data_IF_791739103344
#
_entry.id   IF_791739103344
#
_cell.length_a   1.000
_cell.length_b   1.000
_cell.length_c   1.000
_cell.angle_alpha   90.00
_cell.angle_beta   90.00
_cell.angle_gamma   90.00
#
_symmetry.space_group_name_H-M   'P 1'
#
loop_
_entity.id
_entity.type
_entity.pdbx_description
1 polymer ?
#
# COMPACT_ATOMS: atom_id res chain seq x y z
N UNK A 1 -3.48 19.88 4.63
CA UNK A 1 -3.85 19.16 3.16
C UNK A 1 -2.95 18.15 3.08
N UNK A 2 -3.24 16.77 2.82
CA UNK A 2 -2.20 15.85 3.10
C UNK A 2 -1.43 15.56 1.74
N UNK A 3 -0.53 15.26 1.51
CA UNK A 3 0.21 14.77 0.32
C UNK A 3 -0.28 14.20 -0.53
N UNK A 4 -0.79 13.07 -0.47
CA UNK A 4 -2.08 12.15 -1.80
C UNK A 4 -2.88 12.88 -2.38
N UNK A 5 -3.61 14.00 -1.52
CA UNK A 5 -4.90 14.42 -2.13
C UNK A 5 -3.95 15.80 -2.92
N UNK A 6 -3.40 16.31 -2.79
CA UNK A 6 -2.73 17.32 -3.26
C UNK A 6 -1.85 16.81 -4.30
N UNK A 7 -1.20 15.40 -4.52
CA UNK A 7 -0.56 15.00 -5.41
C UNK A 7 -1.62 14.74 -6.77
N UNK A 8 -3.00 13.80 -6.08
CA UNK A 8 -3.90 12.93 -6.94
C UNK A 8 -4.69 14.20 -7.43
N UNK A 9 -5.00 15.67 -7.04
CA UNK A 9 -5.42 16.41 -7.93
C UNK A 9 -4.58 17.06 -9.00
N UNK A 10 -2.91 17.23 -8.79
CA UNK A 10 -2.01 17.31 -9.50
C UNK A 10 -1.98 16.51 -11.06
N UNK A 11 -1.49 15.52 -10.70
CA UNK A 11 -1.94 14.33 -11.71
C UNK A 11 -3.98 14.11 -12.62
N UNK A 12 -4.36 14.65 -11.86
CA UNK A 12 -5.90 14.74 -12.84
C UNK A 12 -6.05 15.83 -13.90
N UNK A 13 -5.68 16.74 -13.14
CA UNK A 13 -4.92 18.42 -14.26
C UNK A 13 -4.03 18.17 -15.35
N UNK A 14 -2.90 17.22 -14.88
CA UNK A 14 -2.15 17.03 -15.72
C UNK A 14 -2.62 16.53 -17.22
N UNK A 15 -2.32 17.29 -18.65
CA UNK A 15 -2.81 17.23 -19.79
C UNK A 15 -1.26 16.52 -20.42
N UNK A 16 -0.05 16.65 -19.98
CA UNK A 16 0.88 15.53 -20.85
C UNK A 16 0.96 14.06 -21.04
N UNK A 17 1.62 13.45 -21.55
CA UNK A 17 1.94 12.11 -21.77
C UNK A 17 2.93 12.00 -21.16
N UNK A 18 3.61 12.35 -20.28
CA UNK A 18 4.66 12.48 -19.04
C UNK A 18 4.50 12.79 -18.01
N UNK A 19 4.35 12.53 -16.89
CA UNK A 19 4.07 13.56 -15.49
C UNK A 19 5.18 13.07 -14.75
N UNK A 20 5.79 14.19 -14.31
CA UNK A 20 7.05 14.33 -13.03
C UNK A 20 6.47 14.72 -11.97
N UNK A 21 6.57 13.77 -10.85
CA UNK A 21 6.52 14.81 -9.18
C UNK A 21 7.57 14.64 -9.03
N UNK A 22 7.62 16.13 -8.21
CA UNK A 22 8.57 17.05 -8.01
C UNK A 22 8.17 17.16 -6.31
N UNK A 23 9.17 17.66 -4.85
CA UNK A 23 8.62 18.25 -3.57
C UNK A 23 8.77 19.70 -4.42
N UNK A 24 8.68 20.87 -3.44
CA UNK A 24 8.61 22.02 -3.65
C UNK A 24 9.81 22.48 -2.67
N UNK A 25 10.26 21.74 -1.59
CA UNK A 25 11.29 22.02 -0.43
C UNK A 25 12.56 22.32 -1.30
N UNK A 26 12.72 22.42 -2.34
CA UNK A 26 14.42 22.03 -3.05
C UNK A 26 15.05 21.37 -2.95
N UNK A 27 15.06 20.07 -2.73
CA UNK A 27 15.86 18.85 -1.83
C UNK A 27 15.97 18.45 -2.98
N UNK A 28 14.95 18.25 -4.26
CA UNK A 28 15.60 17.46 -5.58
C UNK A 28 15.87 18.60 -6.47
N UNK A 29 16.68 18.21 -7.10
CA UNK A 29 17.08 18.83 -7.98
C UNK A 29 16.13 18.79 -9.66
N UNK A 30 15.62 20.15 -10.21
CA UNK A 30 15.01 19.77 -11.24
C UNK A 30 15.72 19.48 -12.56
N UNK A 31 17.69 19.63 -12.48
CA UNK A 31 18.20 19.70 -13.40
C UNK A 31 18.49 17.86 -13.77
N UNK A 32 17.86 17.24 -12.70
CA UNK A 32 17.81 15.70 -13.27
C UNK A 32 16.51 15.61 -13.67
N UNK A 33 15.61 16.07 -14.26
CA UNK A 33 14.30 15.81 -15.09
C UNK A 33 15.11 15.02 -16.18
N UNK A 34 16.15 15.75 -17.08
CA UNK A 34 16.16 15.13 -18.69
C UNK A 34 16.72 14.04 -18.44
N UNK A 35 17.92 13.25 -17.27
CA UNK A 35 18.37 12.08 -16.94
C UNK A 35 16.90 11.22 -17.02
N UNK A 36 16.10 11.56 -15.90
CA UNK A 36 14.75 10.64 -16.28
C UNK A 36 13.83 10.18 -17.24
N UNK A 37 14.21 11.20 -18.47
CA UNK A 37 13.56 11.09 -19.33
C UNK A 37 14.45 10.29 -20.56
N UNK A 38 15.76 10.36 -20.34
CA UNK A 38 16.94 9.88 -21.16
C UNK A 38 16.50 8.17 -20.11
N UNK A 39 16.59 7.87 -19.59
CA UNK A 39 16.34 6.58 -18.72
C UNK A 39 14.96 6.11 -19.41
N UNK A 40 13.96 6.98 -19.14
CA UNK A 40 12.23 6.37 -19.51
C UNK A 40 12.73 5.44 -21.17
N UNK A 41 13.03 6.75 -22.02
CA UNK A 41 13.25 6.41 -22.98
C UNK A 41 13.70 4.93 -23.84
N UNK A 42 14.77 4.35 -22.67
CA UNK A 42 15.64 2.87 -22.63
C UNK A 42 14.39 2.12 -22.53
N UNK A 43 12.91 2.44 -22.88
CA UNK A 43 11.91 1.19 -22.73
C UNK A 43 11.51 1.15 -21.16
N UNK A 44 11.71 1.64 -20.39
CA UNK A 44 11.03 1.74 -19.46
C UNK A 44 9.58 2.81 -19.61
N UNK A 45 8.81 2.40 -18.50
CA UNK A 45 7.41 3.30 -18.29
C UNK A 45 7.67 4.39 -16.75
N UNK A 46 8.41 3.93 -15.64
CA UNK A 46 8.07 5.08 -14.41
C UNK A 46 9.75 4.87 -14.22
N UNK A 47 10.63 6.17 -13.73
CA UNK A 47 11.58 5.94 -13.11
C UNK A 47 11.66 6.71 -12.04
N UNK A 48 12.63 6.08 -11.06
CA UNK A 48 12.23 6.84 -9.59
C UNK A 48 13.71 7.25 -9.10
N UNK A 49 13.72 8.21 -8.98
CA UNK A 49 15.45 9.47 -8.33
C UNK A 49 15.50 8.02 -6.87
N UNK A 50 16.72 8.65 -7.13
CA UNK A 50 17.44 7.63 -6.05
C UNK A 50 18.98 8.01 -5.17
N UNK A 51 18.46 8.71 -4.26
CA UNK A 51 19.33 9.54 -3.08
C UNK A 51 19.95 9.11 -2.53
N UNK A 52 21.34 8.42 -3.35
CA UNK A 52 22.66 7.60 -3.06
C UNK A 52 23.21 8.15 -1.89
N UNK A 53 24.16 9.33 -1.90
CA UNK A 53 24.08 10.09 -1.03
C UNK A 53 23.87 10.83 0.39
N UNK A 54 22.79 10.34 1.07
CA UNK A 54 22.40 10.76 1.87
C UNK A 54 23.66 11.15 3.29
N UNK A 55 23.84 12.65 3.79
CA UNK A 55 24.41 12.62 5.09
C UNK A 55 23.90 12.76 6.43
N UNK A 56 23.03 11.39 6.44
CA UNK A 56 22.06 11.05 7.59
C UNK A 56 22.81 10.11 8.47
N UNK A 57 22.24 10.31 9.62
CA UNK A 57 23.40 9.50 10.83
C UNK A 57 23.18 8.19 10.53
N UNK A 58 24.12 7.19 10.26
CA UNK A 58 23.54 5.84 9.90
C UNK A 58 22.63 4.86 10.56
N UNK A 59 23.34 4.94 12.06
CA UNK A 59 22.56 4.13 12.43
C UNK A 59 21.08 4.49 12.79
N UNK A 60 20.66 5.48 13.08
CA UNK A 60 19.37 5.45 13.89
C UNK A 60 18.36 6.38 12.19
N UNK A 61 18.76 6.22 11.16
CA UNK A 61 17.95 6.89 10.00
C UNK A 61 18.06 5.82 9.16
N UNK A 62 19.73 5.73 8.36
CA UNK A 62 20.07 4.52 7.55
C UNK A 62 19.61 3.15 6.83
N UNK A 63 19.66 2.58 8.21
CA UNK A 63 19.24 1.56 8.51
C UNK A 63 17.86 1.07 8.64
N UNK A 64 17.05 1.82 9.61
CA UNK A 64 15.67 1.27 9.05
C UNK A 64 14.71 1.53 8.09
N UNK A 65 15.39 2.49 7.17
CA UNK A 65 14.69 2.97 6.45
C UNK A 65 15.12 2.06 4.80
N UNK A 66 16.62 1.08 4.93
CA UNK A 66 16.98 0.74 4.39
C UNK A 66 16.01 -0.77 4.12
N UNK A 67 15.91 -1.23 6.10
CA UNK A 67 15.27 -2.48 5.80
C UNK A 67 13.54 -2.22 5.44
N UNK A 68 12.93 -1.02 5.69
CA UNK A 68 12.09 -0.98 5.11
C UNK A 68 11.86 -0.98 3.52
N UNK A 69 12.79 -0.03 2.89
CA UNK A 69 12.30 -0.11 1.42
C UNK A 69 13.14 -1.41 0.57
N UNK A 70 13.77 -2.59 1.37
CA UNK A 70 13.98 -3.73 1.11
C UNK A 70 12.90 -4.33 1.23
N UNK A 71 12.34 -4.56 2.62
CA UNK A 71 10.35 -5.03 2.50
C UNK A 71 9.44 -4.66 1.80
N UNK A 72 9.19 -3.24 1.48
CA UNK A 72 8.61 -3.16 0.53
C UNK A 72 8.68 -3.79 -0.90
N UNK A 73 10.54 -3.75 -1.50
CA UNK A 73 10.93 -4.39 -2.17
C UNK A 73 10.01 -5.47 -2.45
N UNK A 74 10.59 -6.11 -1.37
CA UNK A 74 10.47 -7.62 -1.05
C UNK A 74 8.85 -8.08 -1.74
N UNK A 75 8.25 -7.27 -0.68
CA UNK A 75 6.46 -7.20 -0.68
C UNK A 75 5.75 -6.91 -1.78
N UNK A 76 6.37 -5.85 -2.43
CA UNK A 76 5.67 -5.71 -3.81
C UNK A 76 6.21 -5.76 -5.24
N UNK A 77 7.48 -6.69 -5.28
CA UNK A 77 8.10 -7.51 -6.43
C UNK A 77 8.84 -5.97 -7.36
N UNK A 78 8.38 -5.17 -6.66
CA UNK A 78 9.58 -3.88 -7.48
C UNK A 78 10.59 -3.61 -6.88
N UNK A 79 11.72 -3.55 -7.58
CA UNK A 79 13.25 -3.19 -6.69
C UNK A 79 13.33 -1.98 -7.06
N UNK A 80 13.60 -1.39 -5.65
CA UNK A 80 13.26 0.32 -5.57
C UNK A 80 14.45 0.51 -3.90
N UNK A 81 15.92 1.22 -4.11
CA UNK A 81 16.11 1.48 -3.27
C UNK A 81 15.82 2.60 -2.20
N UNK A 82 14.99 3.12 -2.93
CA UNK A 82 14.68 4.98 -3.09
C UNK A 82 13.05 5.26 -2.96
N UNK A 83 11.70 4.24 -2.04
CA UNK A 83 10.88 4.79 -2.18
C UNK A 83 10.24 5.93 -1.88
N UNK A 84 10.89 6.70 -0.71
CA UNK A 84 11.07 7.76 -0.10
C UNK A 84 11.08 8.91 -1.43
N UNK A 85 12.00 8.79 -2.32
CA UNK A 85 12.55 9.54 -3.03
C UNK A 85 10.70 10.12 -4.14
N UNK A 86 10.87 11.73 -4.28
CA UNK A 86 9.85 12.42 -4.65
C UNK A 86 9.65 12.38 -6.24
N UNK A 87 11.39 13.14 -6.24
CA UNK A 87 11.50 13.08 -7.62
C UNK A 87 11.72 11.39 -8.67
N UNK A 88 10.34 11.27 -9.45
CA UNK A 88 9.97 10.51 -10.07
C UNK A 88 9.38 11.02 -11.62
N UNK A 89 9.41 10.30 -12.51
CA UNK A 89 8.84 10.47 -13.62
C UNK A 89 7.87 9.34 -14.12
N UNK A 90 6.89 9.64 -15.03
CA UNK A 90 5.58 8.13 -14.97
C UNK A 90 5.10 8.69 -16.54
N UNK A 91 4.74 7.49 -16.93
CA UNK A 91 4.39 7.76 -18.24
C UNK A 91 2.94 7.86 -17.58
N UNK A 92 1.65 8.60 -18.07
CA UNK A 92 0.41 9.25 -17.42
C UNK A 92 -0.71 8.27 -17.63
N UNK A 93 -0.43 7.45 -18.27
CA UNK A 93 -1.35 5.73 -18.75
C UNK A 93 -0.97 5.12 -17.33
N UNK A 94 0.24 5.28 -16.52
CA UNK A 94 0.23 4.19 -15.52
C UNK A 94 -0.63 5.03 -14.31
N UNK A 95 -0.15 6.36 -14.26
CA UNK A 95 -0.78 7.11 -12.92
C UNK A 95 -1.74 7.31 -13.14
N UNK A 96 -2.70 8.17 -14.12
CA UNK A 96 -3.74 8.35 -13.96
C UNK A 96 -5.24 7.28 -13.85
N UNK A 97 -4.18 6.39 -14.22
CA UNK A 97 -5.39 5.03 -13.98
C UNK A 97 -5.41 4.82 -12.25
N UNK A 98 -4.34 5.74 -11.58
CA UNK A 98 -4.40 5.04 -9.99
C UNK A 98 -5.21 6.06 -9.57
N UNK A 99 -6.33 5.70 -8.07
CA UNK A 99 -6.67 6.69 -7.30
C UNK A 99 -5.75 6.50 -5.82
N UNK A 100 -5.27 7.39 -5.69
CA UNK A 100 -4.37 7.70 -4.68
C UNK A 100 -4.95 8.21 -3.18
N UNK A 101 -5.06 7.39 -2.46
CA UNK A 101 -6.31 7.79 -0.93
C UNK A 101 -4.83 7.99 -0.04
N UNK A 102 -5.27 8.37 1.42
CA UNK A 102 -4.96 8.42 2.70
C UNK A 102 -3.39 8.67 2.24
N UNK A 103 -2.30 7.62 2.79
CA UNK A 103 -1.02 8.18 2.17
C UNK A 103 -0.39 6.86 1.49
N UNK A 104 -1.15 7.04 0.41
CA UNK A 104 -0.75 6.02 -0.36
C UNK A 104 0.35 6.86 -1.96
N UNK A 105 0.70 7.74 -1.49
CA UNK A 105 1.55 9.08 -2.37
C UNK A 105 3.28 8.12 -2.58
N UNK A 106 3.26 7.08 -1.14
CA UNK A 106 4.52 6.48 -0.94
C UNK A 106 4.69 5.53 -1.86
N UNK A 107 3.96 4.72 -2.44
CA UNK A 107 3.35 3.42 -2.85
C UNK A 107 2.86 3.52 -4.54
N UNK A 108 2.93 4.73 -4.98
CA UNK A 108 2.47 5.00 -6.36
C UNK A 108 3.61 4.32 -7.04
N UNK A 109 4.57 4.14 -7.35
CA UNK A 109 5.66 3.21 -8.05
C UNK A 109 5.39 1.56 -8.03
N UNK A 110 5.04 1.01 -6.39
CA UNK A 110 4.58 -0.21 -5.86
C UNK A 110 3.19 -0.46 -7.13
N UNK A 111 2.03 0.60 -6.83
CA UNK A 111 0.88 0.17 -7.90
C UNK A 111 1.15 0.04 -9.39
N UNK A 112 2.01 0.70 -9.62
CA UNK A 112 2.45 1.08 -10.71
C UNK A 112 2.74 0.10 -11.76
N UNK A 113 3.83 -0.59 -10.88
CA UNK A 113 4.14 -1.86 -10.69
C UNK A 113 3.34 -3.42 -10.74
N UNK A 114 2.12 -2.90 -9.98
CA UNK A 114 1.08 -4.18 -10.24
C UNK A 114 0.01 -4.00 -11.88
N UNK A 115 0.11 -2.94 -11.97
CA UNK A 115 -0.34 -2.71 -13.27
C UNK A 115 0.24 -2.76 -14.43
N UNK A 116 1.63 -3.47 -14.31
CA UNK A 116 2.40 -4.19 -15.28
C UNK A 116 3.48 -2.86 -15.79
N UNK A 117 3.72 -1.98 -15.30
CA UNK A 117 5.08 -0.85 -15.42
C UNK A 117 6.40 -1.38 -15.29
N UNK A 118 7.11 -1.15 -16.29
CA UNK A 118 8.45 -1.46 -16.05
C UNK A 118 9.44 -0.19 -15.40
N UNK A 119 9.68 -0.40 -14.30
CA UNK A 119 10.35 0.27 -13.27
C UNK A 119 11.93 0.12 -13.68
N UNK A 120 12.32 1.52 -13.38
CA UNK A 120 13.50 1.68 -13.26
C UNK A 120 13.94 2.57 -11.98
N UNK A 121 15.46 2.98 -11.68
CA UNK A 121 15.57 3.86 -10.52
C UNK A 121 17.11 4.35 -11.04
N UNK A 122 17.05 5.62 -10.71
CA UNK A 122 18.68 6.17 -11.16
C UNK A 122 19.05 6.96 -10.20
N UNK A 123 20.62 7.38 -9.59
CA UNK A 123 21.10 8.12 -8.41
C UNK A 123 20.47 9.57 -8.78
N UNK A 124 19.82 10.50 -8.21
CA UNK A 124 19.72 11.45 -8.44
C UNK A 124 20.17 12.70 -7.51
N UNK A 125 20.64 13.93 -7.61
CA UNK A 125 20.90 14.96 -6.89
C UNK A 125 20.38 15.41 -5.60
N UNK A 126 20.40 15.06 -4.39
CA UNK A 126 20.13 15.50 -3.08
C UNK A 126 20.61 17.11 -2.42
N UNK A 127 20.12 17.37 -2.28
CA UNK A 127 20.35 18.90 -1.45
C UNK A 127 19.97 18.67 0.24
N UNK A 128 21.29 18.93 0.88
CA UNK A 128 20.48 19.24 2.20
C UNK A 128 19.30 19.79 2.95
N UNK A 129 18.72 19.17 4.09
CA UNK A 129 17.43 20.53 4.31
C UNK A 129 18.10 21.19 5.21
N UNK A 130 17.39 22.84 4.23
CA UNK A 130 17.43 23.73 5.01
C UNK A 130 17.09 24.28 6.39
N UNK A 131 15.89 23.47 6.55
CA UNK A 131 14.54 24.23 7.55
C UNK A 131 13.48 22.90 7.82
N UNK A 132 13.02 22.28 9.26
CA UNK A 132 12.60 22.03 9.76
C UNK A 132 13.05 20.25 9.78
N UNK A 133 12.42 20.16 11.00
CA UNK A 133 13.32 18.88 12.08
C UNK A 133 12.27 17.57 11.30
N UNK A 134 12.92 16.81 10.79
CA UNK A 134 12.53 15.42 10.60
C UNK A 134 11.76 14.56 11.28
N UNK A 135 10.27 14.73 11.51
CA UNK A 135 9.66 13.65 12.50
C UNK A 135 9.31 12.19 12.05
N UNK A 136 10.70 11.24 11.42
CA UNK A 136 11.02 10.14 11.41
C UNK A 136 11.21 9.28 13.21
N UNK A 137 10.38 9.28 13.47
CA UNK A 137 10.07 8.34 15.09
C UNK A 137 9.78 6.54 14.66
N UNK A 138 9.54 5.93 15.63
CA UNK A 138 9.18 4.92 16.07
C UNK A 138 7.99 4.31 15.80
N UNK A 139 6.88 5.23 15.97
CA UNK A 139 5.75 5.11 15.41
C UNK A 139 5.46 4.94 13.62
N UNK A 140 6.54 5.73 13.02
CA UNK A 140 6.29 5.80 11.65
C UNK A 140 6.49 4.25 10.85
N UNK A 141 7.35 3.40 11.85
CA UNK A 141 8.00 1.98 11.18
C UNK A 141 6.62 1.43 11.76
N UNK A 142 5.67 1.83 12.13
CA UNK A 142 4.61 0.69 12.71
C UNK A 142 3.43 1.22 11.15
N UNK A 143 3.24 2.43 11.60
CA UNK A 143 2.35 2.72 10.23
C UNK A 143 3.31 2.13 9.07
N UNK A 144 4.00 2.04 8.09
CA UNK A 144 4.72 1.81 7.12
C UNK A 144 4.23 0.24 7.14
N UNK A 145 4.65 -0.12 8.35
CA UNK A 145 4.34 -1.95 8.13
C UNK A 145 2.50 -2.34 8.05
N UNK A 146 2.04 -1.40 8.75
CA UNK A 146 0.52 -1.19 8.26
C UNK A 146 -0.25 -1.38 6.87
N UNK A 147 0.80 0.14 6.18
CA UNK A 147 -0.01 0.30 5.28
C UNK A 147 0.72 -0.78 3.98
N UNK A 148 1.89 -1.46 4.59
CA UNK A 148 2.49 -2.78 3.26
C UNK A 148 1.90 -3.91 3.48
N UNK A 149 1.36 -4.27 4.55
CA UNK A 149 -0.05 -5.15 4.90
C UNK A 149 -1.26 -4.90 4.27
N UNK A 150 -1.57 -3.36 3.87
CA UNK A 150 -2.77 -2.95 3.04
C UNK A 150 -2.18 -3.18 1.47
N UNK A 151 -0.86 -2.79 1.40
CA UNK A 151 -0.35 -2.39 -0.14
C UNK A 151 -0.22 -4.08 -0.50
N UNK A 152 -0.16 -5.30 -0.06
CA UNK A 152 0.10 -6.11 -0.32
C UNK A 152 -1.53 -7.60 -0.28
N UNK A 153 -2.58 -6.86 0.92
CA UNK A 153 -3.80 -6.79 0.58
C UNK A 153 -4.59 -6.42 -0.65
N UNK A 154 -4.28 -4.97 -1.03
CA UNK A 154 -4.85 -4.86 -2.02
C UNK A 154 -4.07 -5.48 -3.32
N UNK A 155 -2.78 -6.17 -3.71
CA UNK A 155 -2.52 -6.43 -4.57
C UNK A 155 -2.94 -7.98 -5.28
N UNK A 156 -3.20 -8.79 -3.50
CA UNK A 156 -3.47 -9.94 -3.54
C UNK A 156 -4.65 -10.43 -3.72
N UNK A 157 -5.86 -9.41 -2.97
CA UNK A 157 -7.00 -9.85 -2.26
C UNK A 157 -7.85 -8.88 -2.64
N UNK A 158 -7.13 -7.54 -3.78
CA UNK A 158 -8.44 -6.26 -4.06
C UNK A 158 -9.95 -6.76 -4.76
N UNK A 159 -9.23 -8.30 -5.90
CA UNK A 159 -10.48 -8.70 -6.95
C UNK A 159 -11.06 -9.63 -5.63
N UNK A 160 -11.04 -10.52 -4.67
CA UNK A 160 -11.61 -11.49 -4.05
C UNK A 160 -10.97 -11.43 -2.47
N UNK A 161 -11.45 -10.76 -1.54
CA UNK A 161 -10.95 -10.68 -0.50
C UNK A 161 -11.89 -12.25 0.09
N UNK A 162 -12.38 -12.24 -0.23
CA UNK A 162 -13.30 -13.63 0.68
C UNK A 162 -11.69 -14.62 0.76
N UNK A 163 -11.10 -14.97 -0.48
CA UNK A 163 -10.22 -16.09 -0.38
C UNK A 163 -9.01 -16.02 0.89
N UNK A 164 -8.73 -14.62 1.72
CA UNK A 164 -7.96 -14.55 3.00
C UNK A 164 -8.70 -14.76 3.88
N UNK A 165 -10.18 -13.98 4.44
CA UNK A 165 -10.60 -14.29 5.31
C UNK A 165 -12.02 -14.87 5.35
N UNK A 166 -12.15 -15.68 4.49
CA UNK A 166 -13.19 -17.04 4.15
C UNK A 166 -12.32 -18.14 4.37
N UNK A 167 -11.03 -18.29 3.42
CA UNK A 167 -10.86 -19.26 3.23
C UNK A 167 -9.52 -19.91 4.79
N UNK A 168 -8.73 -18.88 5.10
CA UNK A 168 -8.50 -18.56 6.69
C UNK A 168 -10.14 -19.14 7.97
N UNK A 169 -11.16 -18.55 7.74
CA UNK A 169 -12.39 -19.03 8.31
C UNK A 169 -12.67 -20.09 8.30
N UNK A 170 -12.43 -21.19 7.40
CA UNK A 170 -13.03 -22.23 6.70
C UNK A 170 -12.27 -23.23 7.21
N UNK A 171 -10.84 -22.74 7.10
CA UNK A 171 -9.68 -23.93 7.88
C UNK A 171 -9.62 -23.65 9.61
N UNK A 172 -10.00 -22.95 10.30
CA UNK A 172 -10.09 -21.97 11.33
C UNK A 172 -11.56 -23.32 12.09
N UNK A 173 -12.83 -23.00 11.24
CA UNK A 173 -14.11 -23.54 11.74
C UNK A 173 -13.89 -25.07 11.93
N UNK A 174 -13.43 -25.83 10.84
CA UNK A 174 -12.80 -27.01 10.71
C UNK A 174 -12.32 -27.76 11.88
N UNK A 175 -11.14 -26.97 11.77
CA UNK A 175 -10.25 -27.61 13.15
C UNK A 175 -11.02 -27.22 14.31
N UNK A 176 -11.39 -26.34 14.71
CA UNK A 176 -12.60 -26.02 15.80
C UNK A 176 -13.71 -27.26 15.70
N UNK A 177 -14.10 -27.97 14.39
CA UNK A 177 -15.26 -29.44 14.31
C UNK A 177 -14.23 -30.51 14.31
N UNK A 178 -12.89 -30.74 14.22
CA UNK A 178 -12.15 -31.91 14.58
C UNK A 178 -11.87 -32.04 16.04
N UNK A 179 -11.92 -30.82 16.47
CA UNK A 179 -11.52 -31.07 17.94
C UNK A 179 -12.94 -31.32 19.02
N UNK A 180 -13.90 -30.55 18.44
CA UNK A 180 -15.29 -30.48 18.93
C UNK A 180 -15.37 -32.35 18.83
N UNK A 181 -15.42 -33.07 17.95
CA UNK A 181 -15.39 -34.31 17.72
C UNK A 181 -14.01 -34.93 18.28
N UNK A 182 -13.33 -34.65 18.71
CA UNK A 182 -12.24 -35.58 19.08
C UNK A 182 -12.79 -35.62 20.93
N UNK A 183 -13.46 -34.55 21.60
CA UNK A 183 -13.92 -34.36 22.68
C UNK A 183 -15.18 -34.87 23.11
N UNK A 184 -15.73 -34.96 22.15
CA UNK A 184 -17.14 -36.20 21.89
C UNK A 184 -16.50 -37.60 21.91
N UNK A 185 -15.02 -37.72 21.57
CA UNK A 185 -14.96 -39.39 21.31
C UNK A 185 -14.13 -39.80 22.82
N UNK A 186 -13.50 -38.82 23.20
CA UNK A 186 -12.90 -39.17 24.70
C UNK A 186 -13.93 -39.28 25.22
N UNK A 187 -15.13 -38.36 25.89
CA UNK A 187 -16.42 -38.18 26.16
C UNK A 187 -17.01 -39.90 26.12
N UNK A 188 -17.43 -40.52 24.81
CA UNK A 188 -17.83 -41.88 24.75
C UNK A 188 -16.97 -42.57 24.90
N UNK A 189 -15.71 -43.15 25.10
CA UNK A 189 -14.79 -44.14 24.69
C UNK A 189 -13.77 -43.46 25.78
N UNK A 190 -13.96 -42.90 26.72
CA UNK A 190 -12.46 -43.27 27.31
C UNK A 190 -13.52 -42.43 28.77
N UNK A 191 -14.83 -41.77 28.38
CA UNK A 191 -15.59 -41.74 29.59
C UNK A 191 -15.12 -40.30 30.60
N UNK A 192 -14.29 -39.34 29.82
CA UNK A 192 -13.29 -38.11 30.34
C UNK A 192 -14.93 -37.05 29.93
N UNK A 193 -15.28 -36.45 31.35
CA UNK A 193 -16.44 -35.60 31.32
C UNK A 193 -15.86 -34.64 30.49
N UNK A 194 -16.49 -33.30 29.17
CA UNK A 194 -16.48 -32.35 28.96
C UNK A 194 -15.73 -30.94 29.38
N UNK A 195 -16.24 -31.38 31.08
CA UNK A 195 -15.73 -29.58 32.06
C UNK A 195 -14.20 -30.47 32.45
N UNK A 196 -13.81 -31.12 32.06
CA UNK A 196 -12.60 -31.74 32.54
C UNK A 196 -11.42 -31.66 31.65
N UNK A 197 -11.63 -31.17 30.05
CA UNK A 197 -10.58 -31.13 29.24
C UNK A 197 -10.82 -30.36 28.43
N UNK A 198 -9.74 -29.02 28.34
CA UNK A 198 -9.48 -27.67 27.43
C UNK A 198 -9.84 -27.68 25.90
N UNK A 199 -9.80 -28.77 25.70
CA UNK A 199 -10.28 -29.11 23.62
C UNK A 199 -11.42 -28.30 23.54
N UNK A 200 -12.53 -28.66 24.62
CA UNK A 200 -14.02 -28.43 24.57
C UNK A 200 -13.80 -27.12 24.11
N UNK A 201 -13.62 -26.24 24.83
CA UNK A 201 -13.74 -24.67 25.31
C UNK A 201 -12.56 -23.90 24.16
N UNK A 202 -11.50 -24.41 23.55
CA UNK A 202 -10.54 -24.26 22.36
C UNK A 202 -11.40 -24.87 21.03
N UNK A 203 -12.46 -25.57 20.76
CA UNK A 203 -13.20 -26.02 19.83
C UNK A 203 -14.41 -25.08 19.49
N UNK A 204 -15.19 -24.61 20.96
CA UNK A 204 -15.75 -23.89 20.45
C UNK A 204 -15.54 -22.18 20.37
N UNK A 205 -14.18 -21.73 20.91
CA UNK A 205 -13.66 -20.43 20.52
C UNK A 205 -12.71 -20.68 18.73
N UNK A 206 -12.28 -21.69 18.45
CA UNK A 206 -12.01 -22.07 16.59
C UNK A 206 -13.09 -21.72 16.16
N UNK A 207 -14.45 -22.34 16.45
CA UNK A 207 -15.70 -22.41 15.48
C UNK A 207 -16.71 -21.05 15.48
N UNK A 208 -15.88 -20.58 16.86
CA UNK A 208 -16.44 -18.62 17.10
C UNK A 208 -15.69 -17.69 16.19
N UNK A 209 -14.72 -17.90 15.82
CA UNK A 209 -13.33 -16.92 15.64
C UNK A 209 -13.52 -17.59 13.61
N UNK A 210 -13.47 -18.66 13.52
CA UNK A 210 -13.56 -19.07 12.18
C UNK A 210 -15.11 -18.82 11.56
N UNK A 211 -16.45 -18.66 11.83
CA UNK A 211 -17.49 -18.33 11.83
C UNK A 211 -17.30 -16.36 11.65
N UNK A 212 -16.97 -16.15 12.06
CA UNK A 212 -16.74 -14.69 12.43
C UNK A 212 -15.39 -14.24 11.24
N UNK A 213 -14.48 -14.75 10.88
CA UNK A 213 -13.36 -14.53 9.85
C UNK A 213 -14.58 -14.62 8.72
N UNK A 214 -15.19 -16.01 8.24
CA UNK A 214 -16.27 -15.76 7.15
C UNK A 214 -17.35 -15.12 6.89
N UNK A 215 -17.62 -14.40 7.87
CA UNK A 215 -18.64 -13.34 7.80
C UNK A 215 -17.87 -11.50 7.17
N UNK A 216 -17.03 -12.09 7.98
CA UNK A 216 -15.42 -10.76 7.15
C UNK A 216 -15.12 -10.77 6.26
N UNK A 217 -15.16 -12.25 5.93
CA UNK A 217 -14.76 -12.49 4.43
C UNK A 217 -15.97 -11.89 3.58
N UNK A 218 -17.26 -12.05 3.63
CA UNK A 218 -18.10 -12.04 2.92
C UNK A 218 -18.74 -10.24 2.68
N UNK A 219 -18.16 -9.94 4.38
CA UNK A 219 -18.43 -7.85 4.23
C UNK A 219 -17.64 -7.39 3.46
N UNK A 220 -16.37 -8.15 3.44
CA UNK A 220 -15.43 -6.89 2.28
C UNK A 220 -15.69 -7.77 1.14
N UNK A 221 -15.93 -8.98 1.05
CA UNK A 221 -16.82 -8.73 -0.97
C UNK A 221 -17.86 -8.08 -1.40
N UNK A 222 -18.58 -7.66 -0.38
CA UNK A 222 -19.61 -6.49 -0.44
C UNK A 222 -19.47 -5.18 -0.50
N UNK A 223 -18.18 -4.57 0.66
CA UNK A 223 -17.74 -3.40 0.70
C UNK A 223 -16.82 -3.12 -0.97
N UNK A 224 -16.11 -4.06 -0.79
CA UNK A 224 -15.33 -3.57 -2.23
C UNK A 224 -16.16 -3.32 -3.77
N UNK A 225 -17.47 -4.67 -4.07
CA UNK A 225 -18.00 -3.77 -4.89
C UNK A 225 -18.83 -2.96 -4.40
N UNK A 226 -19.12 -2.49 -3.56
CA UNK A 226 -19.52 -1.54 -3.41
C UNK A 226 -18.71 -0.04 -4.00
N UNK A 227 -17.28 -0.38 -3.44
CA UNK A 227 -16.33 0.94 -3.27
C UNK A 227 -16.34 0.76 -4.91
N UNK A 228 -16.29 -0.18 -5.65
CA UNK A 228 -15.94 0.01 -7.38
C UNK A 228 -17.63 0.72 -7.84
N UNK A 229 -18.40 0.50 -7.15
CA UNK A 229 -19.55 1.06 -8.16
C UNK A 229 -19.87 2.38 -7.70
N UNK A 230 -19.57 2.87 -6.18
CA UNK A 230 -19.64 4.35 -5.61
C UNK A 230 -18.04 4.93 -6.55
N UNK A 231 -17.74 4.48 -8.05
CA UNK A 231 -16.66 4.77 -8.73
C UNK A 231 -16.87 6.75 -9.37
N UNK A 232 -17.29 7.64 -8.86
CA UNK A 232 -16.79 9.08 -9.17
C UNK A 232 -16.79 9.88 -8.08
N UNK A 233 -16.55 9.61 -6.99
CA UNK A 233 -16.43 10.70 -6.07
C UNK A 233 -14.75 10.96 -5.91
N UNK A 234 -13.89 12.16 -6.33
CA UNK A 234 -12.70 12.02 -5.83
C UNK A 234 -12.54 12.86 -3.86
N UNK A 235 -11.42 12.22 -4.14
CA UNK A 235 -11.25 12.90 -2.60
C UNK A 235 -10.07 14.32 -1.66
N UNK A 236 -11.02 15.13 -2.57
CA UNK A 236 -10.55 16.24 -2.65
C UNK A 236 -11.04 17.43 -3.42
N UNK A 237 -11.40 18.36 -2.63
CA UNK A 237 -12.36 19.74 -3.81
C UNK A 237 -11.46 20.78 -3.40
N UNK A 238 -11.61 21.11 -4.98
CA UNK A 238 -11.25 22.43 -5.22
C UNK A 238 -12.14 23.58 -5.33
N UNK A 239 -11.12 24.36 -4.83
CA UNK A 239 -12.23 26.01 -4.46
C UNK A 239 -11.61 26.68 -5.17
N UNK A 240 -10.80 27.14 -6.15
CA UNK A 240 -10.64 27.93 -7.25
C UNK A 240 -9.15 27.22 -8.12
N UNK A 241 -9.68 27.23 -9.27
CA UNK A 241 -8.65 26.81 -10.40
C UNK A 241 -8.34 28.03 -11.42
N UNK A 242 -6.84 28.25 -11.63
CA UNK A 242 -5.86 29.44 -12.87
C UNK A 242 -5.68 28.76 -13.77
N UNK A 243 -6.19 28.78 -14.77
CA UNK A 243 -5.10 28.34 -15.99
C UNK A 243 -5.62 26.65 -16.48
N UNK A 244 -6.77 26.43 -15.94
CA UNK A 244 -7.29 25.12 -15.81
C UNK A 244 -8.70 25.30 -15.87
N UNK A 245 -9.29 24.60 -16.99
CA UNK A 245 -10.69 24.48 -17.38
C UNK A 245 -11.26 23.24 -16.15
N UNK A 246 -12.33 23.34 -15.79
CA UNK A 246 -13.10 22.44 -14.62
C UNK A 246 -14.18 22.11 -15.33
N UNK A 247 -14.46 20.37 -16.24
CA UNK A 247 -15.73 20.24 -16.12
C UNK A 247 -16.25 20.28 -14.13
N UNK A 248 -17.69 20.85 -14.24
CA UNK A 248 -18.29 21.30 -12.95
C UNK A 248 -19.01 19.99 -12.76
N UNK A 249 -19.01 19.17 -12.70
CA UNK A 249 -19.50 17.90 -12.90
C UNK A 249 -19.01 16.88 -11.80
N UNK A 250 -18.14 17.46 -10.75
CA UNK A 250 -17.76 17.03 -9.50
C UNK A 250 -18.85 17.98 -7.80
N UNK A 251 -19.92 16.91 -8.26
CA UNK A 251 -20.60 17.08 -7.04
C UNK A 251 -20.49 15.94 -5.89
#
# INVERSE_FOLDING_TARGET
MGQTAALAAGIKQCGGELIVCLDADRQNDAADIPLLIDKLNEGYDVVSGWRKNRKDAWLNRRLPSQLANKLISWITGVPLHDYGCTLKLYRAKYLKSLRLYGEMHRFVPAFAGFLGARIAELPVNHRPRTRGTSKYGISRTFKVLLDLLTVKFMDAYMAKPIYLFGGGGFVISLLGVILAALTLYKKFFLGIFVKDQPLFQVSIFFGLIGFQLILLGLLAEILIRVYFDIKDKPSYFIRHSIGFDFDSEVK
#
